data_IF_219696271995
#
_entry.id   IF_219696271995
#
_cell.length_a   1.000
_cell.length_b   1.000
_cell.length_c   1.000
_cell.angle_alpha   90.00
_cell.angle_beta   90.00
_cell.angle_gamma   90.00
#
_symmetry.space_group_name_H-M   'P 1'
#
loop_
_entity.id
_entity.type
_entity.pdbx_description
1 polymer ?
#
# COMPACT_ATOMS: atom_id res chain seq x y z
N UNK A 1 5.34 -26.99 -4.50
CA UNK A 1 4.12 -25.80 -4.47
C UNK A 1 3.97 -25.39 -5.75
N UNK A 2 2.65 -25.22 -6.07
CA UNK A 2 2.45 -24.84 -7.43
C UNK A 2 2.57 -23.21 -7.00
N UNK A 3 3.14 -22.77 -8.46
CA UNK A 3 3.84 -21.40 -9.01
C UNK A 3 2.81 -21.04 -10.52
N UNK A 4 3.12 -20.00 -10.42
CA UNK A 4 2.28 -19.50 -11.95
C UNK A 4 3.49 -19.52 -12.96
N UNK A 5 2.79 -20.17 -14.02
CA UNK A 5 4.17 -20.08 -15.18
C UNK A 5 4.39 -18.89 -15.96
N UNK A 6 3.37 -17.56 -15.54
CA UNK A 6 3.55 -16.52 -16.03
C UNK A 6 4.48 -15.60 -15.13
N UNK A 7 3.84 -14.80 -14.03
CA UNK A 7 4.61 -14.22 -12.92
C UNK A 7 4.94 -15.04 -12.26
N UNK A 8 5.58 -14.61 -10.77
CA UNK A 8 6.27 -15.20 -9.86
C UNK A 8 5.04 -15.60 -8.82
N UNK A 9 4.04 -15.74 -8.76
CA UNK A 9 2.79 -15.54 -7.57
C UNK A 9 3.11 -17.14 -7.32
N UNK A 10 2.61 -17.53 -6.00
CA UNK A 10 2.31 -18.84 -5.50
C UNK A 10 0.87 -19.23 -5.11
N UNK A 11 0.60 -20.71 -5.07
CA UNK A 11 -0.78 -21.06 -5.04
C UNK A 11 -1.55 -20.35 -3.82
N UNK A 12 -0.71 -20.16 -2.48
CA UNK A 12 -0.80 -19.90 -1.50
C UNK A 12 -0.98 -18.54 -1.01
N UNK A 13 -0.58 -17.50 -1.99
CA UNK A 13 -1.46 -16.29 -1.69
C UNK A 13 -2.41 -15.74 -0.66
N UNK A 14 -2.06 -15.11 0.61
CA UNK A 14 -3.20 -14.83 0.92
C UNK A 14 -4.51 -14.11 1.08
N UNK A 15 -4.16 -13.31 -0.42
CA UNK A 15 -5.73 -12.93 -1.01
C UNK A 15 -6.22 -13.85 -1.95
N UNK A 16 -6.10 -15.22 -1.71
CA UNK A 16 -6.36 -16.40 -2.58
C UNK A 16 -6.27 -15.79 -4.24
N UNK A 17 -5.78 -16.98 -4.79
CA UNK A 17 -5.75 -16.70 -6.40
C UNK A 17 -5.90 -18.45 -7.00
N UNK A 18 -6.69 -17.99 -7.82
CA UNK A 18 -6.62 -18.96 -8.82
C UNK A 18 -5.94 -19.22 -10.28
N UNK A 19 -5.87 -20.77 -10.57
CA UNK A 19 -5.11 -21.13 -11.98
C UNK A 19 -5.97 -21.58 -12.94
N UNK A 20 -5.71 -21.66 -14.28
CA UNK A 20 -6.17 -21.58 -15.49
C UNK A 20 -5.59 -23.36 -15.80
N UNK A 21 -5.90 -23.78 -16.60
CA UNK A 21 -5.49 -24.89 -17.34
C UNK A 21 -4.27 -24.48 -17.98
N UNK A 22 -3.56 -23.63 -18.64
CA UNK A 22 -2.55 -23.53 -18.90
C UNK A 22 -1.54 -22.92 -17.69
N UNK A 23 -2.15 -22.62 -16.34
CA UNK A 23 -1.01 -22.54 -14.98
C UNK A 23 -0.77 -21.21 -14.13
N UNK A 24 -1.54 -19.88 -15.35
CA UNK A 24 -1.49 -18.76 -15.36
C UNK A 24 -2.48 -18.61 -14.70
N UNK A 25 -1.94 -17.28 -13.83
CA UNK A 25 -2.82 -16.96 -11.94
C UNK A 25 -3.65 -15.73 -12.73
N UNK A 26 -4.69 -15.86 -12.03
CA UNK A 26 -6.09 -14.69 -12.20
C UNK A 26 -5.75 -13.88 -12.23
N UNK A 27 -4.46 -13.12 -11.29
CA UNK A 27 -3.91 -11.63 -11.28
C UNK A 27 -2.98 -11.40 -12.70
N UNK A 28 -2.27 -12.51 -13.48
CA UNK A 28 -1.96 -12.50 -14.80
C UNK A 28 -3.26 -12.28 -15.82
N UNK A 29 -4.38 -12.32 -15.58
CA UNK A 29 -5.53 -12.85 -16.41
C UNK A 29 -6.48 -11.52 -16.47
N UNK A 30 -6.24 -11.11 -15.11
CA UNK A 30 -7.11 -9.50 -14.74
C UNK A 30 -6.31 -8.76 -15.60
N UNK A 31 -4.67 -8.37 -15.50
CA UNK A 31 -3.56 -7.76 -16.13
C UNK A 31 -4.03 -7.01 -17.01
N UNK A 32 -4.42 -8.34 -18.02
CA UNK A 32 -4.03 -8.55 -19.81
C UNK A 32 -5.99 -7.81 -20.16
N UNK A 33 -6.69 -7.73 -19.37
CA UNK A 33 -7.98 -6.75 -19.32
C UNK A 33 -7.37 -5.02 -19.61
N UNK A 34 -6.20 -5.04 -19.04
CA UNK A 34 -6.22 -3.25 -18.73
C UNK A 34 -5.41 -2.98 -20.62
N UNK A 35 -4.92 -3.94 -21.10
CA UNK A 35 -4.45 -3.95 -22.58
C UNK A 35 -5.52 -3.56 -23.25
N UNK A 36 -6.81 -4.02 -22.99
CA UNK A 36 -8.25 -4.08 -24.03
C UNK A 36 -8.99 -3.42 -23.35
N UNK A 37 -9.30 -2.96 -22.36
CA UNK A 37 -10.19 -1.59 -22.10
C UNK A 37 -9.79 -0.11 -22.72
N UNK A 38 -10.71 0.68 -22.84
CA UNK A 38 -10.83 1.86 -23.25
C UNK A 38 -11.10 2.12 -22.33
N UNK A 39 -9.51 3.10 -22.30
CA UNK A 39 -9.59 3.74 -20.84
C UNK A 39 -10.19 5.56 -20.83
N UNK A 40 -10.41 5.71 -22.10
CA UNK A 40 -10.89 7.32 -22.96
C UNK A 40 -12.32 7.28 -21.96
N UNK A 41 -13.20 6.26 -22.56
CA UNK A 41 -14.59 5.64 -22.22
C UNK A 41 -14.85 5.63 -20.42
N UNK A 42 -13.91 5.35 -20.19
CA UNK A 42 -13.46 5.22 -18.55
C UNK A 42 -13.53 6.59 -17.86
N UNK A 43 -12.33 7.22 -17.83
CA UNK A 43 -12.13 8.26 -17.92
C UNK A 43 -13.60 9.56 -17.68
N UNK A 44 -14.22 9.20 -18.76
CA UNK A 44 -15.72 9.83 -19.36
C UNK A 44 -16.61 9.29 -18.09
N UNK A 45 -16.57 8.22 -17.99
CA UNK A 45 -17.51 7.91 -16.99
C UNK A 45 -16.94 8.50 -15.34
N UNK A 46 -15.69 8.46 -15.06
CA UNK A 46 -15.19 9.51 -13.65
C UNK A 46 -15.36 10.52 -13.75
N UNK A 47 -15.18 11.41 -15.38
CA UNK A 47 -15.91 12.66 -15.12
C UNK A 47 -17.42 12.90 -14.78
N UNK A 48 -18.12 11.74 -15.17
CA UNK A 48 -19.38 12.01 -15.03
C UNK A 48 -19.91 11.86 -13.66
N UNK A 49 -18.80 11.02 -12.52
CA UNK A 49 -19.56 10.42 -11.13
C UNK A 49 -18.75 11.62 -10.48
N UNK A 50 -17.72 12.69 -10.42
CA UNK A 50 -17.12 13.41 -10.59
C UNK A 50 -17.62 15.00 -10.35
N UNK A 51 -18.84 15.11 -11.37
CA UNK A 51 -19.73 16.01 -11.89
C UNK A 51 -21.16 16.00 -10.61
N UNK A 52 -21.28 14.73 -10.04
CA UNK A 52 -22.37 14.81 -9.41
C UNK A 52 -22.21 15.16 -7.83
N UNK A 53 -20.87 15.51 -7.82
CA UNK A 53 -20.30 15.46 -6.29
C UNK A 53 -19.55 17.18 -6.21
N UNK A 54 -19.00 17.58 -7.19
CA UNK A 54 -18.68 18.65 -7.34
C UNK A 54 -19.45 20.31 -6.78
N UNK A 55 -18.99 20.61 -5.64
CA UNK A 55 -19.97 21.52 -5.37
C UNK A 55 -19.68 22.59 -6.31
N UNK A 56 -20.97 23.26 -6.24
CA UNK A 56 -20.46 24.87 -7.33
C UNK A 56 -20.12 26.16 -6.43
N UNK A 57 -19.46 26.01 -5.62
CA UNK A 57 -18.52 26.82 -5.10
C UNK A 57 -17.29 26.22 -4.56
N UNK A 58 -16.27 26.48 -4.42
CA UNK A 58 -15.22 26.29 -4.19
C UNK A 58 -14.88 26.19 -2.38
N UNK A 59 -15.74 26.67 -1.81
CA UNK A 59 -15.79 27.05 -0.60
C UNK A 59 -16.19 25.28 0.34
N UNK A 60 -16.63 24.55 -0.12
CA UNK A 60 -16.94 23.20 0.41
C UNK A 60 -15.65 21.99 -0.73
N UNK A 61 -15.08 21.26 0.07
CA UNK A 61 -14.56 19.69 0.03
C UNK A 61 -15.63 19.17 -1.15
N UNK A 62 -15.31 18.76 -2.40
CA UNK A 62 -15.97 17.80 -2.94
C UNK A 62 -15.01 16.44 -2.58
N UNK A 63 -14.63 15.92 -1.94
CA UNK A 63 -14.25 14.55 -2.16
C UNK A 63 -13.03 14.84 -0.81
N UNK A 64 -12.88 13.52 -0.08
CA UNK A 64 -11.93 13.21 0.73
C UNK A 64 -10.74 12.24 -0.05
N UNK A 65 -9.27 12.69 0.39
CA UNK A 65 -8.11 11.69 -0.40
C UNK A 65 -7.30 11.04 0.93
N UNK A 66 -7.44 10.15 1.05
CA UNK A 66 -6.29 9.15 1.62
C UNK A 66 -4.99 9.63 1.31
N UNK A 67 -4.14 10.04 2.01
CA UNK A 67 -2.46 10.48 1.64
C UNK A 67 -1.58 9.84 2.88
N UNK A 68 -0.26 9.19 2.23
CA UNK A 68 0.37 9.01 3.42
C UNK A 68 1.68 10.10 2.63
N UNK A 69 1.81 10.36 1.44
CA UNK A 69 3.43 11.03 1.20
C UNK A 69 4.23 10.13 0.67
N UNK A 70 3.72 8.85 0.23
CA UNK A 70 4.56 7.72 -0.86
C UNK A 70 3.26 7.19 -1.31
N UNK A 71 3.54 5.89 -1.96
CA UNK A 71 2.75 5.03 -3.05
C UNK A 71 2.16 6.54 -4.01
N UNK A 72 0.95 5.57 -4.63
CA UNK A 72 0.66 6.79 -5.32
C UNK A 72 -0.20 7.86 -5.00
N UNK A 73 0.56 8.52 -3.77
CA UNK A 73 -0.77 9.60 -3.06
C UNK A 73 -0.35 10.77 -4.15
N UNK A 74 0.65 11.23 -4.44
CA UNK A 74 1.03 12.72 -5.37
C UNK A 74 -0.04 11.77 -6.87
N UNK A 75 -0.22 11.04 -7.29
CA UNK A 75 -0.63 11.09 -8.53
C UNK A 75 -2.17 10.99 -8.32
N UNK A 76 -2.72 10.86 -7.26
CA UNK A 76 -3.86 10.53 -7.10
C UNK A 76 -4.43 12.14 -6.35
N UNK A 77 -3.67 13.00 -6.06
CA UNK A 77 -3.84 14.01 -5.84
C UNK A 77 -3.98 15.20 -7.01
N UNK A 78 -2.61 14.45 -7.42
CA UNK A 78 -2.81 15.40 -9.11
C UNK A 78 -3.54 15.31 -9.99
N UNK A 79 -4.32 13.73 -10.06
CA UNK A 79 -5.66 13.39 -11.26
C UNK A 79 -6.61 13.95 -10.48
N UNK A 80 -7.04 14.44 -9.36
CA UNK A 80 -8.38 14.52 -8.67
C UNK A 80 -8.74 16.14 -8.77
N UNK A 81 -7.22 17.04 -8.02
CA UNK A 81 -7.05 18.36 -8.24
C UNK A 81 -7.07 18.98 -9.38
N UNK A 82 -6.02 18.43 -10.38
CA UNK A 82 -4.97 19.25 -11.51
C UNK A 82 -5.89 18.95 -12.69
N UNK A 83 -6.09 17.78 -12.75
CA UNK A 83 -6.83 17.09 -14.03
C UNK A 83 -8.22 16.80 -14.31
N UNK A 84 -9.05 16.63 -12.79
CA UNK A 84 -10.43 16.54 -12.59
C UNK A 84 -10.76 18.05 -12.06
N UNK A 85 -10.13 18.86 -11.37
CA UNK A 85 -10.76 20.24 -10.97
C UNK A 85 -11.57 19.93 -9.55
N UNK A 86 -11.11 18.77 -8.67
CA UNK A 86 -11.75 18.82 -7.60
C UNK A 86 -10.95 19.35 -6.69
N UNK A 87 -12.26 19.95 -5.73
CA UNK A 87 -11.60 20.45 -4.39
C UNK A 87 -11.57 19.25 -3.45
N UNK A 88 -10.38 18.73 -3.42
CA UNK A 88 -10.33 17.48 -2.39
C UNK A 88 -9.49 17.98 -0.54
N UNK A 89 -10.44 17.56 0.51
CA UNK A 89 -9.79 16.95 1.90
C UNK A 89 -8.86 16.26 1.76
N UNK A 90 -7.22 16.01 2.21
CA UNK A 90 -6.59 15.66 2.22
C UNK A 90 -6.58 14.70 3.55
N UNK A 91 -6.71 13.45 3.95
CA UNK A 91 -7.04 12.88 5.58
C UNK A 91 -5.80 12.03 5.37
N UNK A 92 -5.16 11.72 6.36
CA UNK A 92 -4.30 10.92 6.79
C UNK A 92 -3.97 10.49 8.24
N UNK A 93 -3.44 9.19 8.31
CA UNK A 93 -3.29 8.62 9.44
C UNK A 93 -2.29 8.09 9.97
N UNK A 94 -1.52 8.59 11.00
CA UNK A 94 0.29 8.75 11.24
C UNK A 94 0.32 7.46 12.01
N UNK A 95 1.21 6.49 11.01
CA UNK A 95 1.30 5.18 11.03
C UNK A 95 2.85 4.73 12.55
N UNK A 96 3.34 5.64 13.18
CA UNK A 96 4.36 5.70 14.10
C UNK A 96 5.61 5.21 13.13
N UNK A 97 5.59 4.85 12.28
CA UNK A 97 6.59 3.88 11.33
C UNK A 97 7.37 5.17 10.73
N UNK A 98 7.26 6.28 10.63
CA UNK A 98 7.64 7.24 9.69
C UNK A 98 8.83 7.24 9.11
N UNK A 99 9.59 7.62 8.19
CA UNK A 99 10.44 7.74 7.82
C UNK A 99 10.79 9.74 7.50
N UNK A 100 11.89 10.11 7.57
CA UNK A 100 11.99 11.83 7.22
C UNK A 100 11.19 12.29 6.00
N UNK A 101 12.03 10.94 5.10
CA UNK A 101 11.56 11.19 3.97
C UNK A 101 10.16 11.45 3.60
N UNK A 102 9.35 10.42 4.13
CA UNK A 102 7.98 10.20 4.52
C UNK A 102 7.28 11.32 4.76
N UNK A 103 7.86 12.14 5.52
CA UNK A 103 7.24 13.17 6.78
C UNK A 103 7.68 14.51 5.79
N UNK A 104 8.54 14.38 5.11
CA UNK A 104 8.97 15.52 3.71
C UNK A 104 7.83 15.25 2.70
N UNK A 105 7.76 14.12 2.06
CA UNK A 105 6.99 14.32 1.00
C UNK A 105 5.61 14.51 1.27
N UNK A 106 5.27 14.17 2.29
CA UNK A 106 3.83 14.56 2.82
C UNK A 106 3.35 16.16 2.92
N UNK A 107 4.89 16.43 3.50
CA UNK A 107 4.58 18.21 3.57
C UNK A 107 4.66 18.88 2.29
N UNK A 108 5.93 18.35 1.73
CA UNK A 108 5.63 18.60 0.25
C UNK A 108 4.34 18.69 -0.41
N UNK A 109 3.61 17.31 -0.81
CA UNK A 109 2.60 17.08 -1.10
C UNK A 109 1.31 18.07 -0.78
N UNK A 110 1.23 17.95 0.21
CA UNK A 110 0.60 19.28 0.72
C UNK A 110 0.42 21.12 0.05
N UNK A 111 1.74 20.87 0.91
CA UNK A 111 2.19 22.38 0.08
C UNK A 111 2.18 22.88 -1.74
N UNK A 112 3.00 21.67 -2.14
CA UNK A 112 2.67 21.57 -3.62
C UNK A 112 1.38 22.23 -4.08
N UNK A 113 -0.12 21.04 -3.95
CA UNK A 113 -0.90 21.24 -4.48
C UNK A 113 -1.92 21.93 -3.73
N UNK A 114 -1.49 22.68 -2.61
CA UNK A 114 -2.27 23.50 -1.58
C UNK A 114 -3.60 23.36 -1.37
N UNK A 115 -3.16 22.01 -0.51
CA UNK A 115 -4.59 21.48 0.03
C UNK A 115 -4.99 21.57 1.40
N UNK A 116 -5.74 21.05 2.22
CA UNK A 116 -6.32 20.85 3.31
C UNK A 116 -6.05 19.40 3.87
N UNK A 117 -5.32 19.43 4.91
CA UNK A 117 -4.59 17.93 5.66
C UNK A 117 -5.00 18.10 6.92
N UNK A 118 -5.95 17.07 7.19
CA UNK A 118 -6.65 16.50 8.38
C UNK A 118 -5.34 15.30 8.78
N UNK A 119 -5.16 15.16 10.06
CA UNK A 119 -4.35 14.18 10.58
C UNK A 119 -5.09 13.26 11.93
N UNK A 120 -4.87 11.90 12.03
CA UNK A 120 -5.39 11.26 13.10
C UNK A 120 -3.82 10.91 13.76
N UNK A 121 -3.51 11.13 15.30
CA UNK A 121 -2.41 10.20 15.49
C UNK A 121 -2.88 9.55 16.99
N UNK A 122 -2.71 8.79 17.43
CA UNK A 122 -2.93 7.37 18.48
C UNK A 122 -2.02 7.69 19.29
N UNK A 123 -2.16 7.72 20.52
CA UNK A 123 -1.36 7.74 21.53
C UNK A 123 -0.28 6.26 21.52
N UNK A 124 1.50 6.88 20.97
CA UNK A 124 2.22 5.43 21.03
C UNK A 124 2.32 4.03 22.26
N UNK A 125 1.32 4.60 22.88
CA UNK A 125 1.15 3.49 24.08
C UNK A 125 -0.19 2.88 23.72
N UNK A 126 -0.84 3.31 23.35
CA UNK A 126 -1.80 2.57 22.70
C UNK A 126 -1.73 1.72 21.60
N UNK A 127 -0.97 2.17 20.24
CA UNK A 127 -0.36 1.55 19.53
C UNK A 127 0.10 0.34 19.69
N UNK A 128 1.17 0.68 20.86
CA UNK A 128 2.05 -0.79 21.28
C UNK A 128 1.29 -1.68 21.85
N UNK A 129 0.10 -1.38 22.62
CA UNK A 129 -1.01 -2.22 23.08
C UNK A 129 -1.19 -3.06 22.08
N UNK A 130 -1.75 -2.56 20.88
CA UNK A 130 -2.41 -2.89 19.54
C UNK A 130 -2.00 -3.80 19.25
N UNK A 131 -0.57 -3.33 18.47
CA UNK A 131 0.56 -4.19 18.27
C UNK A 131 1.07 -5.06 18.22
N UNK A 132 1.22 -5.45 19.88
CA UNK A 132 1.59 -6.79 20.77
C UNK A 132 0.27 -7.59 20.18
N UNK A 133 -0.99 -7.17 20.87
CA UNK A 133 -2.02 -7.69 20.30
C UNK A 133 -1.93 -8.52 19.22
N UNK A 134 -1.78 -7.79 17.82
CA UNK A 134 -2.03 -8.13 16.68
C UNK A 134 -1.12 -9.29 16.38
N UNK A 135 0.04 -8.95 17.02
CA UNK A 135 1.57 -9.62 16.84
C UNK A 135 1.04 -11.06 17.25
N UNK A 136 -0.03 -11.00 18.56
CA UNK A 136 -0.14 -12.30 18.79
C UNK A 136 -1.41 -13.00 18.36
N UNK A 137 -1.99 -12.63 17.68
CA UNK A 137 -2.91 -12.96 17.30
C UNK A 137 -3.54 -13.34 15.74
N UNK A 138 -2.19 -12.77 15.56
CA UNK A 138 -1.80 -12.45 13.25
C UNK A 138 -1.13 -12.53 13.10
N UNK A 139 0.13 -12.34 13.84
CA UNK A 139 1.45 -12.67 13.66
C UNK A 139 1.60 -10.96 12.42
N UNK A 140 1.54 -9.72 12.79
CA UNK A 140 0.93 -8.55 11.94
C UNK A 140 1.50 -7.79 13.07
N UNK A 141 2.48 -6.75 12.55
CA UNK A 141 2.64 -5.49 13.17
C UNK A 141 1.67 -4.59 12.46
N UNK A 142 1.13 -4.39 11.44
CA UNK A 142 0.83 -3.25 10.68
C UNK A 142 -0.43 -3.62 10.62
N UNK A 143 -1.60 -4.34 11.52
CA UNK A 143 -2.79 -4.41 11.74
C UNK A 143 -3.44 -2.65 11.64
N UNK A 144 -2.89 -2.03 12.50
CA UNK A 144 -3.24 -0.20 13.25
C UNK A 144 -3.09 0.39 11.73
N UNK A 145 -2.11 0.08 11.14
CA UNK A 145 -1.59 1.09 10.23
C UNK A 145 -2.89 0.97 9.05
N UNK A 146 -3.04 -0.41 9.19
CA UNK A 146 -3.85 -0.60 7.76
C UNK A 146 -5.68 -0.36 8.36
N UNK A 147 -6.20 -0.80 9.83
CA UNK A 147 -7.32 -0.14 10.35
C UNK A 147 -7.38 1.51 10.31
N UNK A 148 -6.01 1.99 10.85
CA UNK A 148 -6.32 3.76 10.82
C UNK A 148 -6.68 4.10 9.48
N UNK A 149 -6.03 3.54 8.58
CA UNK A 149 -5.78 4.57 7.51
C UNK A 149 -7.51 4.19 6.52
N UNK A 150 -7.37 3.11 6.95
CA UNK A 150 -9.16 2.48 6.04
C UNK A 150 -9.80 3.46 6.24
N UNK A 151 -9.78 3.78 7.85
CA UNK A 151 -11.43 3.72 8.61
C UNK A 151 -11.52 5.28 8.76
N UNK A 152 -10.36 5.74 8.96
CA UNK A 152 -10.38 7.23 9.29
C UNK A 152 -10.49 8.24 8.12
N UNK A 153 -10.20 8.03 6.87
CA UNK A 153 -11.25 8.97 5.87
C UNK A 153 -12.52 8.73 6.00
N UNK A 154 -13.44 7.44 6.18
CA UNK A 154 -14.55 6.96 6.21
C UNK A 154 -15.43 7.86 7.63
N UNK A 155 -14.68 7.74 8.71
CA UNK A 155 -14.79 8.67 9.79
C UNK A 155 -15.05 10.22 9.29
N UNK A 156 -13.95 10.79 8.67
CA UNK A 156 -14.14 12.03 8.54
C UNK A 156 -14.99 12.50 7.68
N UNK A 157 -15.12 11.34 6.25
CA UNK A 157 -16.48 11.92 5.51
C UNK A 157 -17.55 11.98 6.50
N UNK A 158 -17.71 10.97 7.49
CA UNK A 158 -19.06 11.11 7.91
C UNK A 158 -19.43 12.31 8.86
N UNK A 159 -18.22 12.63 9.56
CA UNK A 159 -17.89 13.85 10.61
C UNK A 159 -18.38 15.35 9.82
N UNK A 160 -17.69 15.74 8.35
CA UNK A 160 -17.86 16.60 7.64
C UNK A 160 -18.87 16.59 6.81
N UNK A 161 -19.41 15.59 6.48
CA UNK A 161 -20.56 15.37 5.36
C UNK A 161 -20.01 15.51 3.99
N UNK A 162 -18.73 14.63 4.01
CA UNK A 162 -18.37 14.49 2.58
C UNK A 162 -18.51 13.38 1.95
N UNK A 163 -19.08 13.20 1.06
CA UNK A 163 -19.96 11.79 0.73
C UNK A 163 -19.12 10.76 -0.38
N UNK A 164 -17.92 11.41 -1.13
CA UNK A 164 -17.65 11.23 -1.59
C UNK A 164 -15.95 10.89 -1.39
N UNK A 165 -15.20 9.85 -1.57
CA UNK A 165 -13.72 9.16 -0.96
C UNK A 165 -13.22 8.36 -2.32
N UNK A 166 -11.89 9.00 -2.62
CA UNK A 166 -11.33 8.41 -3.73
C UNK A 166 -10.03 8.00 -3.82
N UNK A 167 -10.10 6.48 -3.69
CA UNK A 167 -8.86 5.70 -3.48
C UNK A 167 -8.06 5.09 -4.13
N UNK A 168 -6.76 5.05 -4.32
CA UNK A 168 -5.74 5.11 -5.63
C UNK A 168 -6.35 3.17 -6.07
N UNK A 169 -4.88 2.48 -5.98
CA UNK A 169 -5.44 1.37 -6.79
C UNK A 169 -6.31 0.21 -5.74
N UNK A 170 -7.26 -0.52 -6.60
CA UNK A 170 -7.64 -1.87 -5.51
C UNK A 170 -6.99 -3.31 -5.67
N UNK A 171 -5.83 -3.19 -4.00
CA UNK A 171 -5.02 -4.32 -4.09
C UNK A 171 -5.72 -5.53 -4.58
N UNK A 172 -6.56 -5.98 -4.51
CA UNK A 172 -7.19 -7.55 -4.68
C UNK A 172 -7.53 -7.03 -6.34
N UNK A 173 -7.43 -6.37 -6.89
CA UNK A 173 -8.04 -6.19 -8.47
C UNK A 173 -6.85 -6.48 -9.11
N UNK A 174 -5.70 -5.72 -8.64
CA UNK A 174 -4.62 -5.27 -9.33
C UNK A 174 -3.58 -6.45 -9.09
N UNK A 175 -3.56 -6.65 -7.74
CA UNK A 175 -2.29 -7.51 -7.60
C UNK A 175 -2.94 -9.16 -7.64
N UNK A 176 -4.09 -9.63 -7.48
CA UNK A 176 -4.30 -11.43 -7.59
C UNK A 176 -5.37 -11.48 -8.40
N UNK A 177 -6.19 -10.56 -8.78
CA UNK A 177 -7.18 -10.57 -9.51
C UNK A 177 -8.28 -11.08 -9.07
N UNK A 178 -8.43 -11.47 -7.73
CA UNK A 178 -10.24 -10.88 -7.14
C UNK A 178 -10.99 -10.88 -7.97
N UNK A 179 -10.81 -9.60 -7.85
CA UNK A 179 -11.98 -8.67 -9.36
C UNK A 179 -11.53 -8.52 -10.80
N UNK A 180 -12.23 -8.49 -11.54
CA UNK A 180 -12.48 -8.07 -13.14
C UNK A 180 -12.49 -6.52 -12.62
N UNK A 181 -11.61 -5.67 -13.78
CA UNK A 181 -11.54 -4.24 -13.69
C UNK A 181 -13.00 -3.76 -14.59
N UNK A 182 -13.89 -5.01 -14.84
CA UNK A 182 -15.20 -4.32 -15.03
C UNK A 182 -16.00 -4.72 -14.26
N UNK A 183 -15.71 -5.15 -13.30
CA UNK A 183 -16.64 -4.85 -11.64
C UNK A 183 -16.54 -3.45 -11.30
N UNK A 184 -15.96 -3.14 -11.75
CA UNK A 184 -16.01 -1.59 -11.13
C UNK A 184 -16.11 -1.10 -9.45
N UNK A 185 -15.35 -2.61 -8.75
CA UNK A 185 -15.55 -2.46 -7.31
C UNK A 185 -15.02 -1.38 -6.26
N UNK A 186 -16.04 -1.15 -5.28
CA UNK A 186 -16.10 0.00 -4.30
C UNK A 186 -15.62 -0.29 -3.30
N UNK A 187 -15.00 0.81 -2.18
CA UNK A 187 -14.29 0.02 -1.01
C UNK A 187 -15.66 0.10 -0.16
N UNK A 188 -15.90 -1.63 0.28
CA UNK A 188 -16.76 -1.68 1.31
C UNK A 188 -16.22 -2.02 2.64
N UNK A 189 -17.47 -1.97 3.69
CA UNK A 189 -16.27 -2.85 5.14
C UNK A 189 -16.01 -4.02 5.03
N UNK A 190 -16.58 -4.66 4.27
CA UNK A 190 -16.45 -6.47 3.69
C UNK A 190 -15.40 -6.21 3.32
N UNK A 191 -14.86 -6.13 2.00
CA UNK A 191 -13.85 -6.14 1.82
C UNK A 191 -12.75 -6.29 2.97
N UNK A 192 -12.86 -5.06 3.40
CA UNK A 192 -11.88 -4.28 4.42
C UNK A 192 -11.49 -4.99 5.63
N UNK A 193 -12.42 -5.80 6.02
CA UNK A 193 -12.72 -6.65 6.60
C UNK A 193 -12.38 -8.32 6.76
N UNK A 194 -12.26 -8.49 5.44
CA UNK A 194 -12.02 -9.95 5.11
C UNK A 194 -10.72 -9.83 4.69
N UNK A 195 -10.41 -8.52 3.91
CA UNK A 195 -9.33 -8.84 3.35
C UNK A 195 -7.76 -7.80 4.33
N UNK A 196 -8.04 -6.96 4.05
CA UNK A 196 -7.39 -5.76 4.58
C UNK A 196 -7.34 -6.12 6.14
N UNK A 197 -7.91 -6.54 6.68
CA UNK A 197 -7.73 -6.60 7.95
C UNK A 197 -7.58 -8.03 8.42
N UNK A 198 -7.45 -9.00 7.84
CA UNK A 198 -7.08 -10.49 8.10
C UNK A 198 -8.40 -11.10 9.05
N UNK A 199 -9.69 -10.62 8.64
CA UNK A 199 -10.84 -11.37 9.18
C UNK A 199 -10.90 -10.60 10.48
N UNK A 200 -10.18 -9.43 11.01
CA UNK A 200 -10.41 -8.82 12.09
C UNK A 200 -10.93 -7.02 12.46
N UNK A 201 -11.77 -7.17 13.29
CA UNK A 201 -11.87 -5.50 13.66
C UNK A 201 -11.87 -5.24 14.71
N UNK A 202 -12.10 -3.70 14.55
CA UNK A 202 -11.87 -3.32 16.04
C UNK A 202 -12.36 -3.95 17.23
N UNK A 203 -14.29 -4.13 17.05
CA UNK A 203 -14.79 -5.21 18.45
C UNK A 203 -14.25 -6.73 17.98
N UNK A 204 -13.92 -7.33 17.26
CA UNK A 204 -13.04 -8.30 17.45
C UNK A 204 -11.74 -8.12 18.47
N UNK A 205 -11.31 -7.50 18.52
CA UNK A 205 -10.20 -7.12 19.67
C UNK A 205 -10.38 -6.79 20.59
N UNK A 206 -11.43 -6.15 20.96
CA UNK A 206 -12.29 -5.67 21.70
C UNK A 206 -12.83 -6.75 22.82
N UNK A 207 -13.56 -7.65 22.11
CA UNK A 207 -14.30 -9.11 22.74
C UNK A 207 -13.54 -10.46 23.28
N UNK A 208 -11.94 -10.26 22.46
CA UNK A 208 -11.49 -11.56 22.64
C UNK A 208 -9.61 -10.86 23.36
N UNK A 209 -9.60 -9.99 23.95
CA UNK A 209 -8.44 -9.24 24.20
C UNK A 209 -8.38 -9.19 26.25
N UNK A 210 -7.54 -9.15 26.92
CA UNK A 210 -7.67 -8.90 28.63
C UNK A 210 -6.56 -8.07 28.15
N UNK A 211 -5.72 -7.27 26.80
CA UNK A 211 -5.08 -6.09 26.98
C UNK A 211 -5.34 -4.76 26.02
N UNK A 212 -6.37 -5.14 25.54
CA UNK A 212 -6.83 -4.01 24.40
C UNK A 212 -8.27 -3.32 25.47
N UNK A 213 -8.26 -2.73 25.36
CA UNK A 213 -9.82 -1.96 26.14
C UNK A 213 -10.32 -0.80 24.43
N UNK A 214 -11.70 -0.86 25.24
CA UNK A 214 -12.54 0.07 23.88
C UNK A 214 -11.60 1.21 23.96
N UNK A 215 -11.28 1.85 24.56
CA UNK A 215 -10.49 3.21 24.67
C UNK A 215 -9.34 3.21 23.66
N UNK A 216 -8.67 2.16 23.98
CA UNK A 216 -7.73 1.93 22.92
C UNK A 216 -7.84 1.86 21.36
N UNK A 217 -9.31 1.38 20.82
CA UNK A 217 -9.90 0.67 19.82
C UNK A 217 -10.71 1.72 19.02
N UNK A 218 -11.20 2.50 19.79
CA UNK A 218 -12.10 3.93 19.86
C UNK A 218 -11.91 4.33 18.22
N UNK A 219 -10.35 4.25 17.55
CA UNK A 219 -10.00 5.39 16.24
C UNK A 219 -10.25 4.51 14.97
N UNK A 220 -10.72 2.56 15.29
CA UNK A 220 -10.21 2.23 14.50
C UNK A 220 -11.78 1.42 13.94
N UNK A 221 -12.56 1.76 15.07
CA UNK A 221 -13.92 1.69 14.99
C UNK A 221 -14.61 2.38 13.69
N UNK A 222 -15.36 1.06 12.97
CA UNK A 222 -15.94 1.94 11.60
C UNK A 222 -17.43 2.51 11.95
N UNK A 223 -17.84 3.16 11.34
CA UNK A 223 -18.73 4.60 11.32
C UNK A 223 -20.00 3.10 10.89
N UNK A 224 -20.84 3.65 11.74
CA UNK A 224 -22.46 2.77 11.79
C UNK A 224 -23.05 3.14 10.38
N UNK A 225 -23.89 1.52 9.96
CA UNK A 225 -24.50 1.72 8.55
C UNK A 225 -25.43 3.29 7.99
N UNK A 226 -26.24 3.40 9.15
CA UNK A 226 -26.89 4.58 9.76
C UNK A 226 -26.27 5.73 9.16
N UNK A 227 -24.88 5.72 9.82
CA UNK A 227 -24.49 6.78 9.92
C UNK A 227 -23.94 7.85 8.61
N UNK A 228 -23.26 6.45 7.69
CA UNK A 228 -22.99 6.17 6.47
C UNK A 228 -24.08 6.56 5.67
N UNK A 229 -24.92 6.29 5.51
CA UNK A 229 -26.50 5.95 4.72
C UNK A 229 -26.77 7.46 4.85
N UNK A 230 -26.26 8.28 6.10
CA UNK A 230 -27.51 10.07 6.14
C UNK A 230 -26.38 10.52 5.53
N UNK A 231 -24.82 10.41 5.16
CA UNK A 231 -24.13 10.99 4.02
C UNK A 231 -24.12 10.60 2.71
N UNK A 232 -24.64 9.19 2.33
CA UNK A 232 -24.15 8.44 1.24
C UNK A 232 -22.70 8.80 1.10
N UNK A 233 -22.24 7.77 2.04
CA UNK A 233 -20.23 7.87 1.76
C UNK A 233 -20.03 6.61 0.66
N UNK A 234 -19.80 6.50 -0.29
CA UNK A 234 -19.13 6.45 -1.92
C UNK A 234 -17.64 6.12 -1.55
N UNK A 235 -16.90 5.35 -1.61
CA UNK A 235 -15.78 4.49 -1.85
C UNK A 235 -15.23 4.54 -3.29
N UNK A 236 -14.60 4.93 -3.83
CA UNK A 236 -14.15 4.99 -5.33
C UNK A 236 -12.58 4.35 -5.74
N UNK A 237 -12.32 3.77 -5.90
CA UNK A 237 -10.56 3.72 -6.58
C UNK A 237 -10.58 4.14 -7.74
N UNK A 238 -9.68 5.22 -8.01
CA UNK A 238 -9.08 5.62 -9.43
C UNK A 238 -8.67 3.95 -10.39
N UNK A 239 -8.36 3.22 -9.90
CA UNK A 239 -7.78 2.48 -10.63
C UNK A 239 -8.48 1.69 -11.57
N UNK A 240 -9.82 1.94 -11.08
CA UNK A 240 -11.40 1.52 -11.79
C UNK A 240 -11.29 2.14 -13.49
N UNK A 241 -10.93 3.56 -13.05
CA UNK A 241 -11.02 4.74 -14.14
C UNK A 241 -9.81 5.11 -15.33
N UNK A 242 -8.47 4.84 -14.59
CA UNK A 242 -7.38 5.29 -15.01
C UNK A 242 -6.49 4.11 -15.19
N UNK A 243 -5.59 3.70 -16.65
CA UNK A 243 -4.90 2.97 -16.40
C UNK A 243 -3.48 2.82 -15.33
N UNK A 244 -3.75 1.66 -14.36
CA UNK A 244 -2.71 2.19 -13.36
C UNK A 244 -1.49 0.96 -13.74
N UNK A 245 -0.28 2.18 -13.53
CA UNK A 245 0.59 1.60 -13.27
C UNK A 245 1.42 2.79 -12.86
N UNK A 246 2.19 1.88 -11.78
CA UNK A 246 2.86 2.70 -10.19
C UNK A 246 4.25 3.09 -10.64
N UNK A 247 4.90 2.79 -11.44
CA UNK A 247 6.19 3.21 -12.12
C UNK A 247 6.24 4.54 -12.43
N UNK A 248 5.18 4.37 -13.75
CA UNK A 248 4.74 5.49 -14.79
C UNK A 248 4.67 6.79 -13.88
N UNK A 249 3.70 6.48 -12.92
CA UNK A 249 2.73 7.88 -12.15
C UNK A 249 4.17 8.02 -11.39
N UNK A 250 4.51 7.21 -10.73
CA UNK A 250 6.21 7.64 -9.89
C UNK A 250 7.05 8.72 -10.27
N UNK A 251 6.94 8.34 -11.51
CA UNK A 251 8.20 9.46 -12.05
C UNK A 251 7.50 10.20 -13.01
N UNK A 252 6.34 10.18 -12.81
CA UNK A 252 5.60 11.75 -13.39
C UNK A 252 5.74 12.80 -12.38
N UNK A 253 5.16 12.00 -10.49
CA UNK A 253 5.46 12.80 -9.79
C UNK A 253 6.88 13.22 -9.54
N UNK A 254 7.93 12.45 -9.71
CA UNK A 254 9.22 12.99 -9.47
C UNK A 254 9.41 13.92 -10.33
N UNK A 255 9.36 13.72 -11.28
CA UNK A 255 9.53 14.52 -12.67
C UNK A 255 9.09 16.32 -12.20
N UNK A 256 7.71 16.27 -12.25
CA UNK A 256 6.88 17.62 -11.74
C UNK A 256 7.01 17.99 -10.70
N UNK A 257 7.09 17.13 -9.40
CA UNK A 257 7.02 17.76 -7.98
C UNK A 257 8.04 17.25 -7.50
N UNK A 258 8.99 16.48 -8.00
CA UNK A 258 10.23 16.31 -7.31
C UNK A 258 9.66 15.39 -5.88
N UNK A 259 9.13 14.08 -6.25
CA UNK A 259 8.84 13.31 -5.05
C UNK A 259 10.56 12.37 -5.13
N UNK A 260 10.45 12.59 -3.39
CA UNK A 260 11.58 11.67 -2.89
C UNK A 260 11.88 10.33 -3.00
N UNK A 261 12.70 9.52 -3.54
CA UNK A 261 12.51 8.16 -3.67
C UNK A 261 13.63 7.63 -2.29
N UNK A 262 13.67 6.35 -1.99
CA UNK A 262 14.32 5.51 -0.97
C UNK A 262 14.97 4.18 -1.93
N UNK A 263 15.75 3.77 -1.16
CA UNK A 263 16.37 2.45 -1.27
C UNK A 263 15.91 1.86 -0.13
N UNK A 264 15.56 0.23 -0.41
CA UNK A 264 14.91 -0.27 0.25
C UNK A 264 15.36 -1.52 0.65
N UNK A 265 14.90 -2.67 1.61
CA UNK A 265 16.42 -3.22 2.02
C UNK A 265 15.53 -4.39 1.26
N UNK A 266 14.46 -5.39 1.00
CA UNK A 266 14.22 -6.15 0.33
C UNK A 266 13.01 -6.00 -0.65
N UNK A 267 13.53 -4.82 -1.60
CA UNK A 267 13.19 -4.58 -2.93
C UNK A 267 13.79 -3.93 -3.77
N UNK A 268 13.73 -3.96 -5.27
CA UNK A 268 14.47 -3.28 -5.95
C UNK A 268 13.52 -1.77 -6.47
N UNK A 269 11.94 -1.92 -5.91
CA UNK A 269 11.64 -0.36 -5.71
C UNK A 269 11.89 0.44 -5.10
N UNK A 270 12.45 1.50 -5.81
CA UNK A 270 12.47 2.62 -4.77
C UNK A 270 11.75 4.08 -4.78
N UNK A 271 10.38 3.62 -4.84
CA UNK A 271 9.60 4.61 -4.72
C UNK A 271 8.28 4.01 -3.53
N UNK A 272 7.53 2.90 -4.08
CA UNK A 272 6.69 2.57 -2.76
C UNK A 272 7.04 2.90 -1.66
N UNK A 273 5.80 2.97 -0.56
CA UNK A 273 6.50 3.08 1.03
C UNK A 273 7.35 3.43 1.85
N UNK A 274 8.09 4.25 0.70
CA UNK A 274 9.21 5.01 1.78
C UNK A 274 8.67 5.67 2.66
N UNK A 275 7.55 5.99 2.92
CA UNK A 275 7.04 6.53 4.02
C UNK A 275 7.00 5.83 5.11
N UNK A 276 7.78 4.55 4.82
CA UNK A 276 7.46 3.41 6.30
C UNK A 276 8.35 2.82 6.37
N UNK A 277 9.07 3.29 7.70
CA UNK A 277 10.62 2.80 7.81
C UNK A 277 10.62 0.65 8.52
N UNK A 278 9.64 0.53 8.68
CA UNK A 278 9.48 -1.12 8.32
C UNK A 278 8.95 -1.98 7.84
N UNK A 279 8.28 -1.08 6.65
CA UNK A 279 7.37 -2.02 6.09
C UNK A 279 8.16 -2.53 4.97
N UNK A 280 9.14 -1.78 4.02
CA UNK A 280 9.39 -3.40 3.09
C UNK A 280 11.04 -3.46 4.21
N UNK A 281 11.24 -3.72 5.21
CA UNK A 281 11.92 -4.41 6.52
C UNK A 281 11.11 -5.57 7.10
N UNK A 282 11.03 -5.39 8.34
CA UNK A 282 10.70 -6.09 9.18
C UNK A 282 8.82 -7.14 8.99
N UNK A 283 8.47 -5.75 8.40
CA UNK A 283 6.99 -6.42 7.61
C UNK A 283 6.55 -7.42 6.87
N UNK A 284 8.16 -6.63 5.60
CA UNK A 284 8.39 -7.82 4.43
C UNK A 284 8.59 -9.11 5.30
N UNK A 285 9.39 -9.34 6.12
CA UNK A 285 9.85 -10.40 6.40
C UNK A 285 9.06 -11.40 7.21
N UNK A 286 8.27 -10.72 8.31
CA UNK A 286 7.05 -11.75 8.69
C UNK A 286 6.35 -11.55 7.53
N UNK A 287 5.70 -11.40 6.30
CA UNK A 287 5.08 -12.11 4.92
C UNK A 287 5.78 -13.52 4.80
N UNK A 288 6.72 -13.28 4.62
CA UNK A 288 8.04 -14.21 4.26
C UNK A 288 8.07 -15.31 5.02
N UNK A 289 7.82 -15.37 6.07
CA UNK A 289 8.17 -16.03 7.01
C UNK A 289 6.95 -16.83 7.26
N UNK A 290 5.90 -16.32 6.95
CA UNK A 290 4.87 -17.13 7.04
C UNK A 290 3.98 -17.43 5.86
N UNK A 291 4.46 -17.13 4.54
CA UNK A 291 3.62 -17.37 3.45
C UNK A 291 4.79 -18.24 2.60
N UNK A 292 6.29 -18.05 2.77
CA UNK A 292 7.19 -18.48 1.94
C UNK A 292 7.33 -17.60 0.76
N UNK A 293 7.10 -16.20 0.60
CA UNK A 293 7.78 -15.30 -0.11
C UNK A 293 7.42 -13.87 -0.12
N UNK A 294 8.00 -13.00 -0.26
CA UNK A 294 8.51 -11.56 -0.24
C UNK A 294 7.65 -10.30 -1.08
N UNK A 295 7.89 -9.54 -0.58
CA UNK A 295 7.38 -8.47 -1.29
C UNK A 295 7.77 -8.21 -2.83
N UNK A 296 9.43 -8.12 -3.01
CA UNK A 296 10.25 -8.63 -4.12
C UNK A 296 9.21 -9.53 -5.17
N UNK A 297 8.89 -10.32 -4.65
CA UNK A 297 7.78 -10.80 -6.07
C UNK A 297 6.84 -10.76 -6.51
N UNK A 298 5.84 -9.77 -5.24
CA UNK A 298 4.79 -8.90 -5.29
C UNK A 298 5.59 -7.71 -6.53
N UNK A 299 6.55 -7.35 -6.24
CA UNK A 299 7.20 -6.27 -6.94
C UNK A 299 7.55 -6.92 -8.39
N UNK A 300 8.43 -7.62 -8.85
CA UNK A 300 8.61 -8.33 -9.80
C UNK A 300 7.34 -9.32 -10.53
N UNK A 301 6.70 -9.31 -10.03
CA UNK A 301 5.18 -10.22 -10.37
C UNK A 301 4.50 -9.20 -11.49
N UNK A 302 4.44 -8.05 -10.87
CA UNK A 302 3.59 -6.94 -11.66
C UNK A 302 4.74 -6.13 -12.79
N UNK A 303 5.89 -6.49 -12.77
CA UNK A 303 6.58 -5.83 -13.92
C UNK A 303 6.68 -7.08 -14.53
N UNK A 304 6.87 -7.68 -14.61
CA UNK A 304 6.71 -9.10 -15.26
C UNK A 304 5.61 -8.67 -16.14
N UNK A 305 4.28 -8.62 -15.48
CA UNK A 305 2.74 -8.52 -16.15
C UNK A 305 2.47 -6.99 -16.69
N UNK A 306 3.61 -6.03 -16.42
CA UNK A 306 3.70 -4.70 -17.36
C UNK A 306 4.81 -4.92 -18.45
N UNK A 307 5.50 -6.18 -19.02
CA UNK A 307 6.28 -6.39 -19.56
C UNK A 307 7.87 -5.25 -19.31
N UNK A 308 8.20 -5.15 -18.34
CA UNK A 308 9.35 -4.55 -18.41
C UNK A 308 10.32 -5.13 -17.91
N UNK A 309 9.71 -6.44 -17.47
CA UNK A 309 10.46 -7.51 -16.30
C UNK A 309 10.36 -8.89 -17.58
N UNK A 310 11.32 -9.83 -17.47
CA UNK A 310 11.28 -11.18 -17.72
C UNK A 310 11.35 -12.06 -16.73
N UNK A 311 10.38 -13.09 -16.66
CA UNK A 311 10.59 -14.02 -15.80
C UNK A 311 11.69 -14.33 -14.83
N UNK A 312 12.68 -14.69 -15.52
CA UNK A 312 13.95 -15.04 -14.81
C UNK A 312 14.88 -13.59 -14.21
N UNK A 313 14.46 -12.66 -15.22
CA UNK A 313 14.86 -11.24 -14.29
C UNK A 313 14.15 -10.89 -13.14
N UNK A 314 12.82 -11.38 -12.93
CA UNK A 314 12.34 -10.77 -11.54
C UNK A 314 12.65 -12.20 -10.74
N UNK A 315 12.77 -13.76 -11.06
CA UNK A 315 13.25 -14.46 -9.91
C UNK A 315 15.05 -14.24 -10.16
N UNK A 316 15.38 -13.50 -10.55
CA UNK A 316 17.08 -13.09 -9.94
C UNK A 316 16.87 -12.08 -9.09
N UNK A 317 15.89 -11.08 -9.01
CA UNK A 317 15.36 -10.27 -7.88
C UNK A 317 14.67 -11.08 -6.53
N UNK A 318 14.50 -11.81 -6.59
CA UNK A 318 13.47 -12.74 -5.78
C UNK A 318 15.34 -13.23 -4.71
N UNK A 319 15.90 -13.67 -5.69
CA UNK A 319 17.18 -14.31 -5.07
C UNK A 319 18.26 -13.68 -4.37
N UNK A 320 18.09 -11.92 -4.66
CA UNK A 320 18.50 -10.95 -4.72
C UNK A 320 17.96 -10.62 -3.01
N UNK A 321 16.87 -10.46 -3.18
CA UNK A 321 16.27 -9.81 -1.98
C UNK A 321 15.58 -10.05 -0.93
N UNK A 322 14.90 -11.63 -1.08
CA UNK A 322 13.80 -11.86 -0.47
C UNK A 322 14.73 -12.60 0.82
N UNK A 323 15.48 -13.13 1.02
CA UNK A 323 16.51 -13.59 2.47
C UNK A 323 16.79 -12.41 3.00
N UNK A 324 17.14 -11.42 2.56
CA UNK A 324 17.83 -10.36 3.34
C UNK A 324 17.19 -10.24 4.89
N UNK A 325 17.82 -10.25 5.94
CA UNK A 325 17.59 -10.74 7.06
C UNK A 325 17.18 -8.87 7.50
N UNK A 326 16.16 -8.59 8.01
CA UNK A 326 15.66 -6.82 8.27
C UNK A 326 16.45 -6.44 9.21
N UNK A 327 17.31 -5.25 9.02
CA UNK A 327 18.57 -4.50 9.92
C UNK A 327 17.57 -3.47 10.87
N UNK A 328 16.27 -3.08 10.78
CA UNK A 328 15.29 -2.22 11.36
C UNK A 328 14.64 -3.33 12.14
N UNK A 329 15.14 -4.87 12.56
CA UNK A 329 14.46 -5.25 13.82
C UNK A 329 14.72 -5.19 15.18
N UNK A 330 15.63 -4.84 15.07
CA UNK A 330 16.10 -3.96 17.25
C UNK A 330 15.47 -2.47 17.18
N UNK A 331 15.56 -1.87 16.64
CA UNK A 331 15.00 -1.01 16.90
C UNK A 331 13.54 -1.19 16.77
N UNK A 332 12.99 -1.73 16.23
CA UNK A 332 11.17 -2.27 16.27
C UNK A 332 11.06 -2.79 18.07
N UNK A 333 12.14 -3.86 18.11
CA UNK A 333 11.74 -4.75 19.39
C UNK A 333 12.24 -3.65 20.63
N UNK A 334 13.26 -2.69 20.46
CA UNK A 334 13.27 -1.71 21.69
C UNK A 334 12.34 -1.13 21.97
N UNK A 335 11.23 -0.04 20.68
CA UNK A 335 10.07 0.70 20.57
C UNK A 335 8.73 -0.14 21.41
N UNK A 336 8.96 -1.55 21.21
CA UNK A 336 7.96 -1.95 21.54
C UNK A 336 8.35 -3.06 22.87
N UNK A 337 9.56 -2.77 23.61
CA UNK A 337 9.62 -3.45 24.31
C UNK A 337 9.54 -4.77 24.64
N UNK A 338 9.95 -5.75 23.41
CA UNK A 338 9.65 -7.38 23.17
C UNK A 338 11.31 -7.87 22.73
N UNK A 339 11.22 -8.80 23.54
CA UNK A 339 12.27 -9.76 23.36
C UNK A 339 12.10 -10.41 21.46
N UNK A 340 13.57 -10.79 21.13
CA UNK A 340 13.36 -11.62 19.80
C UNK A 340 12.87 -12.84 19.79
N UNK A 341 12.68 -13.58 20.80
CA UNK A 341 12.29 -14.84 20.97
C UNK A 341 10.75 -14.41 21.27
N UNK A 342 10.17 -14.14 22.05
CA UNK A 342 8.90 -13.47 22.03
C UNK A 342 8.29 -13.45 21.06
N UNK A 343 8.72 -12.45 19.87
CA UNK A 343 7.94 -12.13 18.89
C UNK A 343 8.64 -12.92 17.51
N UNK A 344 9.38 -14.00 16.96
CA UNK A 344 9.28 -15.25 16.65
C UNK A 344 8.23 -15.71 16.71
N UNK A 345 7.91 -16.29 18.31
CA UNK A 345 7.49 -17.10 18.67
C UNK A 345 5.79 -17.22 18.34
N UNK A 346 5.52 -15.57 18.14
CA UNK A 346 4.28 -15.42 17.55
C UNK A 346 4.21 -15.52 16.10
N UNK A 347 5.35 -15.28 15.22
CA UNK A 347 5.01 -15.34 14.34
C UNK A 347 4.97 -16.90 13.70
N UNK A 348 5.97 -17.56 14.29
CA UNK A 348 6.25 -19.37 13.99
C UNK A 348 5.14 -20.00 13.90
N UNK A 349 3.91 -19.27 14.62
CA UNK A 349 2.45 -19.95 14.69
C UNK A 349 1.50 -19.42 13.40
N UNK A 350 2.28 -18.88 12.57
CA UNK A 350 1.30 -18.34 11.56
C UNK A 350 2.29 -18.95 10.05
N UNK A 351 2.96 -19.69 10.41
CA UNK A 351 3.80 -20.44 9.01
C UNK A 351 2.61 -21.22 8.70
N UNK A 352 3.06 -20.94 7.09
CA UNK A 352 2.24 -22.00 6.39
C UNK A 352 2.14 -22.99 5.89
N UNK A 353 1.73 -24.59 6.52
CA UNK A 353 2.80 -25.52 6.58
C UNK A 353 2.52 -26.11 5.36
N UNK A 354 2.25 -25.52 3.96
CA UNK A 354 1.94 -26.14 2.73
C UNK A 354 3.18 -25.30 2.13
N UNK A 355 4.02 -24.72 2.78
CA UNK A 355 5.54 -24.11 2.24
C UNK A 355 6.48 -24.06 3.52
N UNK A 356 6.67 -24.39 4.67
CA UNK A 356 6.92 -24.58 5.62
C UNK A 356 7.08 -25.90 6.01
N UNK A 357 8.47 -26.45 6.91
CA UNK A 357 8.42 -27.52 7.87
C UNK A 357 9.55 -27.41 8.44
N UNK A 358 9.29 -28.44 9.70
CA UNK A 358 11.03 -28.65 10.66
C UNK A 358 11.42 -29.23 9.80
N UNK A 359 12.85 -28.94 10.09
CA UNK A 359 13.80 -30.00 9.79
C UNK A 359 14.11 -31.16 11.36
N UNK A 360 15.10 -31.90 10.90
CA UNK A 360 15.41 -32.53 11.79
C UNK A 360 16.38 -31.90 13.00
N UNK A 361 16.80 -31.14 13.20
CA UNK A 361 17.31 -29.91 14.04
C UNK A 361 16.12 -29.09 14.65
N UNK A 362 14.91 -29.55 14.76
CA UNK A 362 13.55 -28.36 15.01
C UNK A 362 14.02 -27.24 14.20
N UNK A 363 14.53 -26.80 13.74
CA UNK A 363 14.64 -25.71 12.51
C UNK A 363 13.19 -25.35 11.50
N UNK A 364 12.92 -24.52 11.27
CA UNK A 364 12.35 -23.84 10.37
C UNK A 364 12.78 -23.60 9.07
N UNK A 365 12.50 -24.69 7.65
CA UNK A 365 13.00 -24.71 6.26
C UNK A 365 11.39 -24.57 5.54
N UNK A 366 12.21 -23.74 4.90
CA UNK A 366 11.51 -24.20 3.01
C UNK A 366 11.37 -25.16 2.18
N UNK A 367 9.94 -25.36 2.01
CA UNK A 367 9.90 -26.76 1.42
C UNK A 367 9.89 -26.26 0.13
N UNK A 368 9.86 -25.03 -0.81
CA UNK A 368 9.67 -24.80 -2.29
C UNK A 368 10.21 -22.96 -2.06
N UNK A 369 10.64 -22.77 -3.21
CA UNK A 369 10.61 -21.65 -3.85
C UNK A 369 11.02 -21.06 -5.38
N UNK A 370 9.93 -20.06 -5.55
CA UNK A 370 9.76 -19.42 -6.81
C UNK A 370 11.28 -19.45 -7.99
N UNK A 371 12.18 -19.65 -7.00
CA UNK A 371 13.66 -19.55 -7.65
C UNK A 371 14.11 -21.28 -8.22
N UNK A 372 13.28 -22.08 -7.55
CA UNK A 372 13.69 -23.68 -8.59
C UNK A 372 12.45 -23.69 -9.96
N UNK A 373 11.83 -22.63 -9.66
CA UNK A 373 10.61 -23.16 -10.73
C UNK A 373 10.94 -22.03 -12.13
N UNK A 374 11.66 -21.67 -12.76
CA UNK A 374 12.46 -21.25 -13.74
C UNK A 374 12.31 -21.73 -14.92
N UNK A 375 12.38 -23.07 -15.42
CA UNK A 375 12.11 -23.79 -16.40
C UNK A 375 11.38 -25.06 -15.57
N UNK A 376 9.93 -24.69 -15.50
CA UNK A 376 8.64 -25.63 -15.25
C UNK A 376 8.15 -25.88 -16.85
N UNK A 377 7.87 -26.78 -17.21
CA UNK A 377 6.88 -27.03 -18.28
C UNK A 377 6.31 -26.45 -18.29
N UNK A 378 5.75 -25.94 -19.76
CA UNK A 378 4.95 -24.75 -20.08
C UNK A 378 5.16 -23.51 -19.74
N UNK A 379 6.08 -23.06 -19.10
CA UNK A 379 6.44 -21.54 -18.63
C UNK A 379 6.87 -20.96 -19.71
N UNK A 380 6.92 -20.96 -21.34
CA UNK A 380 7.46 -20.79 -22.32
C UNK A 380 6.30 -20.36 -23.25
N UNK A 381 5.60 -20.98 -23.30
CA UNK A 381 4.01 -21.37 -23.94
C UNK A 381 3.28 -20.14 -23.60
N UNK A 382 3.69 -19.33 -21.84
CA UNK A 382 2.60 -18.22 -21.49
C UNK A 382 3.57 -17.26 -21.44
N UNK A 383 4.73 -17.20 -21.38
CA UNK A 383 5.77 -16.07 -21.37
C UNK A 383 5.88 -14.64 -22.06
N UNK A 384 5.79 -13.72 -21.32
CA UNK A 384 5.35 -12.60 -21.69
C UNK A 384 7.39 -12.18 -22.40
N UNK A 385 7.37 -11.39 -23.55
CA UNK A 385 8.31 -10.83 -23.95
C UNK A 385 8.58 -9.25 -23.63
N UNK A 386 9.32 -9.04 -22.85
CA UNK A 386 10.31 -7.44 -22.28
C UNK A 386 10.07 -6.83 -23.22
N UNK A 387 9.01 -5.38 -23.08
CA UNK A 387 9.21 -4.54 -24.15
C UNK A 387 9.52 -3.15 -23.51
N UNK A 388 9.99 -3.28 -22.62
CA UNK A 388 11.16 -1.79 -21.91
C UNK A 388 11.80 -1.92 -20.72
N UNK A 389 12.84 -1.10 -20.28
CA UNK A 389 13.58 -1.36 -19.16
C UNK A 389 12.65 -1.05 -17.38
N UNK A 390 13.48 -2.03 -16.89
CA UNK A 390 12.67 -1.94 -15.43
C UNK A 390 13.36 -1.67 -14.31
N UNK A 391 14.21 0.04 -14.76
CA UNK A 391 14.83 0.76 -13.57
C UNK A 391 14.50 2.08 -12.59
N UNK A 392 14.52 1.44 -11.42
CA UNK A 392 13.91 2.15 -10.78
C UNK A 392 14.73 3.45 -10.18
N UNK A 393 13.79 5.33 -10.21
CA UNK A 393 15.02 6.10 -10.47
C UNK A 393 15.37 6.43 -9.15
N UNK A 394 16.77 6.80 -8.57
CA UNK A 394 16.84 7.08 -6.77
C UNK A 394 17.60 8.52 -6.98
N UNK A 395 16.34 9.46 -6.67
CA UNK A 395 16.69 11.10 -6.40
C UNK A 395 17.57 11.01 -5.01
N UNK A 396 18.11 12.16 -4.95
CA UNK A 396 18.78 12.98 -3.90
C UNK A 396 17.97 13.32 -3.24
N UNK A 397 18.18 12.95 -1.60
CA UNK A 397 17.28 13.63 -0.74
C UNK A 397 17.57 15.15 -1.13
N UNK A 398 16.19 15.93 -0.55
CA UNK A 398 16.29 17.30 -0.20
C UNK A 398 16.94 17.54 1.07
N UNK A 399 17.19 16.68 2.03
CA UNK A 399 18.72 16.60 2.90
C UNK A 399 19.17 15.63 3.00
N UNK A 400 20.41 15.95 1.91
CA UNK A 400 21.29 14.80 1.70
C UNK A 400 22.21 14.25 3.47
N UNK A 401 22.41 15.10 4.46
CA UNK A 401 23.00 15.09 5.05
C UNK A 401 22.23 14.29 6.41
N UNK A 402 20.89 13.96 6.19
CA UNK A 402 19.92 13.24 7.17
C UNK A 402 19.85 12.21 7.25
N UNK A 403 19.99 11.22 8.34
CA UNK A 403 20.64 9.76 7.96
C UNK A 403 18.65 9.13 8.53
N UNK A 404 18.86 8.31 7.94
CA UNK A 404 17.56 7.25 7.80
C UNK A 404 17.82 5.90 9.42
N UNK A 405 18.18 6.35 10.07
CA UNK A 405 18.57 5.20 11.26
C UNK A 405 17.50 5.00 11.82
N UNK A 406 15.92 5.60 12.21
CA UNK A 406 15.30 5.20 13.01
C UNK A 406 14.19 5.92 12.68
N UNK A 407 12.74 4.92 12.88
CA UNK A 407 11.61 5.47 12.69
C UNK A 407 11.13 6.72 13.79
N UNK A 408 10.45 7.50 13.20
CA UNK A 408 9.90 9.02 13.71
C UNK A 408 7.94 8.74 14.14
N UNK A 409 7.92 8.54 15.36
CA UNK A 409 6.45 8.97 15.67
C UNK A 409 5.55 9.92 15.27
N UNK A 410 5.83 10.86 15.81
CA UNK A 410 5.38 12.50 15.07
C UNK A 410 6.88 13.51 14.81
N UNK A 411 6.93 13.78 13.12
CA UNK A 411 7.86 14.19 12.22
C UNK A 411 7.17 15.68 12.71
N UNK A 412 8.32 16.61 12.60
CA UNK A 412 8.15 18.07 12.28
C UNK A 412 8.06 18.41 10.89
N UNK A 413 6.98 18.76 9.99
CA UNK A 413 6.89 19.17 8.66
C UNK A 413 7.14 20.57 8.54
N UNK A 414 8.22 20.37 7.86
CA UNK A 414 8.80 21.25 7.23
C UNK A 414 9.24 21.46 5.66
N UNK A 415 8.83 22.60 4.86
CA UNK A 415 9.04 22.70 3.25
C UNK A 415 10.02 24.09 3.35
N UNK A 416 11.08 23.80 2.86
CA UNK A 416 11.53 25.06 2.34
C UNK A 416 11.74 25.11 0.98
N UNK A 417 11.56 26.56 0.79
CA UNK A 417 11.57 27.26 -0.80
C UNK A 417 12.25 26.79 -1.79
N UNK A 418 13.55 26.73 -1.20
CA UNK A 418 14.50 26.41 -2.16
C UNK A 418 14.42 24.85 -3.30
N UNK A 419 13.23 23.89 -2.10
CA UNK A 419 13.04 22.91 -3.59
C UNK A 419 11.51 22.85 -3.41
N UNK A 420 11.21 23.77 -3.63
CA UNK A 420 9.52 24.06 -4.50
C UNK A 420 9.95 23.62 -6.19
N UNK A 421 8.64 23.59 -6.55
CA UNK A 421 9.09 23.66 -8.22
C UNK A 421 8.81 24.69 -8.98
N UNK A 422 9.67 24.90 -9.56
CA UNK A 422 9.08 26.39 -10.40
C UNK A 422 8.19 26.48 -10.64
N UNK A 423 7.18 25.64 -11.15
CA UNK A 423 5.64 25.80 -11.29
C UNK A 423 5.22 26.68 -10.22
N UNK A 424 5.38 26.62 -9.12
CA UNK A 424 4.93 27.14 -7.70
C UNK A 424 5.33 28.37 -7.60
N UNK A 425 6.52 28.34 -7.83
CA UNK A 425 7.11 30.09 -8.00
C UNK A 425 6.67 31.06 -8.74
N UNK A 426 6.20 30.94 -9.68
CA UNK A 426 5.12 31.49 -10.60
C UNK A 426 3.62 31.90 -10.26
N UNK A 427 2.86 31.35 -9.28
CA UNK A 427 1.76 31.76 -8.59
C UNK A 427 1.44 32.85 -7.59
N UNK A 428 1.80 33.72 -7.57
CA UNK A 428 1.68 35.13 -6.75
C UNK A 428 0.07 35.53 -7.36
N UNK A 429 -0.14 35.15 -8.18
CA UNK A 429 -1.47 36.19 -8.89
C UNK A 429 -2.71 35.86 -9.63
N UNK A 430 -2.55 34.39 -10.25
CA UNK A 430 -3.60 33.43 -11.06
C UNK A 430 -4.71 32.87 -10.06
N UNK A 431 -4.73 33.24 -8.68
CA UNK A 431 -5.72 32.63 -7.55
C UNK A 431 -6.62 33.52 -6.83
N UNK A 432 -7.29 34.30 -8.42
CA UNK A 432 -8.53 34.97 -7.45
C UNK A 432 -9.95 34.88 -8.28
#
# INVERSE_FOLDING_TARGET
>A
MKYCKRCLYPANHPLNITFDGYGVCSGCRVHEEKDVLDWDERKEKLEKIFSEFRSGTQKTYDCIIPVSGARDSYFIVYMVKNIFKMHPLLVTYNKHYNTKIGIRNLAYLQTIFGCDLISCTVSPERVKRITRESLRRKGSIYWHCLAGSTVFPVQTAVKLKIPLIVWGAHQGCDQTGMFSHLDEVEMTRKYRKEHDLMGMEAEDFIRDSDVVAIEDMKQYIYPHNKELESVGVRGIYLSNYIRWDSKAQHELMIEKYGYETMLQQRTFDTYNDVDCFHYSGIHDYIKFLKWGYGKVTDHASREVRLKRMTREEGISMVRKFQNIYPKDLSIFLEWLGMSENEFFGYIDKHRDPRIWQKNDCADWELKDSIVNHAGDEGVDDVRLQRKEGCEFLLVPSKEPNEVEDNHVLIGRACVDNGHLPEVIKRYPDEIL
#
